data_IF_768890268559
#
_entry.id   IF_768890268559
#
_cell.length_a   1.000
_cell.length_b   1.000
_cell.length_c   1.000
_cell.angle_alpha   90.00
_cell.angle_beta   90.00
_cell.angle_gamma   90.00
#
_symmetry.space_group_name_H-M   'P 1'
#
loop_
_entity.id
_entity.type
_entity.pdbx_description
1 polymer ?
#
# COMPACT_ATOMS: atom_id res chain seq x y z
N UNK A 1 -11.26 23.50 15.79
CA UNK A 1 -12.34 23.57 15.22
C UNK A 1 -12.05 23.39 13.70
N UNK A 2 -12.41 21.84 12.90
CA UNK A 2 -12.08 21.89 11.85
C UNK A 2 -12.92 23.09 10.91
N UNK A 3 -12.71 23.94 9.82
CA UNK A 3 -13.08 24.46 9.07
C UNK A 3 -14.13 23.58 7.49
N UNK A 4 -14.54 23.30 7.17
CA UNK A 4 -15.20 22.57 5.60
C UNK A 4 -14.85 23.18 4.58
N UNK A 5 -14.12 23.03 3.61
CA UNK A 5 -14.16 23.33 2.08
C UNK A 5 -14.60 22.39 1.04
N UNK A 6 -15.22 23.15 0.35
CA UNK A 6 -16.17 23.28 -0.68
C UNK A 6 -15.50 23.07 -1.77
N UNK A 7 -15.64 21.61 -2.55
CA UNK A 7 -15.04 21.42 -3.69
C UNK A 7 -15.65 22.30 -4.93
N UNK A 8 -14.38 23.13 -5.71
CA UNK A 8 -15.09 23.57 -7.09
C UNK A 8 -14.27 22.96 -7.87
N UNK A 9 -14.72 23.28 -9.53
CA UNK A 9 -14.13 22.68 -10.33
C UNK A 9 -12.69 22.80 -10.73
N UNK A 10 -12.00 23.97 -9.92
CA UNK A 10 -10.60 24.09 -9.62
C UNK A 10 -9.66 23.37 -8.61
N UNK A 11 -10.60 22.92 -7.94
CA UNK A 11 -10.22 22.64 -6.48
C UNK A 11 -8.90 21.48 -6.91
N UNK A 12 -7.70 21.51 -5.98
CA UNK A 12 -7.02 20.76 -6.45
C UNK A 12 -7.29 19.65 -5.64
N UNK A 13 -8.33 19.63 -5.18
CA UNK A 13 -8.95 17.54 -4.51
C UNK A 13 -10.02 17.15 -5.26
N UNK A 14 -9.89 17.90 -6.68
CA UNK A 14 -10.75 16.95 -7.48
C UNK A 14 -10.91 15.72 -8.24
N UNK A 15 -11.74 14.75 -7.93
CA UNK A 15 -11.19 13.39 -8.28
C UNK A 15 -10.54 12.71 -7.39
N UNK A 16 -9.67 13.00 -6.04
CA UNK A 16 -9.22 12.50 -4.76
C UNK A 16 -10.44 11.63 -4.38
N UNK A 17 -10.33 10.54 -3.59
CA UNK A 17 -11.16 9.75 -2.92
C UNK A 17 -10.95 9.98 -1.82
N UNK A 18 -12.32 10.07 -1.09
CA UNK A 18 -12.82 9.93 0.51
C UNK A 18 -12.05 8.49 1.22
N UNK A 19 -11.13 8.73 2.33
CA UNK A 19 -10.76 7.53 2.81
C UNK A 19 -11.83 6.55 3.27
N UNK A 20 -12.87 7.28 4.09
CA UNK A 20 -14.24 6.61 4.39
C UNK A 20 -14.27 5.50 3.60
N UNK A 21 -15.09 6.53 2.62
CA UNK A 21 -16.01 5.76 1.68
C UNK A 21 -15.70 5.62 0.05
N UNK A 22 -14.44 5.72 -0.16
CA UNK A 22 -13.64 5.75 -1.25
C UNK A 22 -14.54 6.36 -2.36
N UNK A 23 -15.04 6.46 -2.03
CA UNK A 23 -15.91 7.58 -3.26
C UNK A 23 -14.96 9.03 -3.96
N UNK A 24 -14.57 9.43 -5.31
CA UNK A 24 -14.30 9.88 -5.49
C UNK A 24 -15.29 11.79 -5.08
N UNK A 25 -14.30 12.85 -4.81
CA UNK A 25 -14.86 14.24 -4.58
C UNK A 25 -15.29 14.55 -5.87
N UNK A 26 -16.25 15.21 -6.04
CA UNK A 26 -17.14 16.13 -7.15
C UNK A 26 -17.38 17.45 -6.68
N UNK A 27 -17.29 18.40 -7.93
CA UNK A 27 -17.65 19.71 -7.51
C UNK A 27 -19.43 20.08 -6.75
N UNK A 28 -18.98 20.73 -5.55
CA UNK A 28 -20.06 20.87 -4.59
C UNK A 28 -19.77 20.19 -3.70
N UNK A 29 -19.20 18.86 -3.46
CA UNK A 29 -18.69 18.54 -2.42
C UNK A 29 -17.96 19.21 -0.68
N UNK A 30 -18.33 19.23 0.23
CA UNK A 30 -17.80 19.43 0.91
C UNK A 30 -16.62 18.33 1.79
N UNK A 31 -15.91 18.66 1.75
CA UNK A 31 -14.84 18.06 2.56
C UNK A 31 -13.83 18.83 4.12
N UNK A 32 -13.65 17.64 4.40
CA UNK A 32 -12.30 18.19 6.00
C UNK A 32 -11.40 17.43 5.87
N UNK A 33 -9.87 17.88 6.00
CA UNK A 33 -8.78 17.46 5.88
C UNK A 33 -8.47 17.67 7.37
N UNK A 34 -8.06 15.86 7.78
CA UNK A 34 -7.50 15.32 8.85
C UNK A 34 -6.07 16.31 9.29
N UNK A 35 -5.74 16.92 10.43
CA UNK A 35 -4.82 17.85 10.59
C UNK A 35 -3.44 16.89 10.93
N UNK A 36 -3.71 15.91 11.20
CA UNK A 36 -2.07 15.05 11.71
C UNK A 36 -1.51 14.10 10.31
N UNK A 37 -2.38 13.74 9.56
CA UNK A 37 -2.34 13.02 8.14
C UNK A 37 -2.34 13.71 6.75
N UNK A 38 -3.38 14.78 6.85
CA UNK A 38 -4.01 14.88 5.47
C UNK A 38 -4.75 14.96 4.69
N UNK A 39 -5.20 13.44 5.30
CA UNK A 39 -6.33 12.40 4.74
C UNK A 39 -7.60 13.07 4.64
N UNK A 40 -8.29 13.01 3.28
CA UNK A 40 -9.33 13.87 2.84
C UNK A 40 -10.91 12.88 3.25
N UNK A 41 -11.78 13.35 4.11
CA UNK A 41 -12.99 13.38 4.01
C UNK A 41 -14.27 13.95 3.71
N UNK A 42 -15.10 13.03 3.00
CA UNK A 42 -16.98 14.31 3.43
C UNK A 42 -16.93 14.57 4.37
N UNK A 43 -17.15 15.84 5.00
CA UNK A 43 -17.91 16.71 6.06
C UNK A 43 -18.70 15.46 6.48
N UNK A 44 -19.60 15.02 6.12
CA UNK A 44 -20.61 13.59 6.48
C UNK A 44 -20.06 12.84 6.80
N UNK A 45 -19.11 11.83 6.18
CA UNK A 45 -18.05 10.57 6.41
C UNK A 45 -17.62 10.97 7.67
N UNK A 46 -16.91 12.03 7.85
CA UNK A 46 -16.28 12.86 9.10
C UNK A 46 -17.15 12.55 10.32
N UNK A 47 -18.03 12.97 9.97
CA UNK A 47 -18.89 13.31 11.33
C UNK A 47 -19.73 11.82 11.85
N UNK A 48 -20.00 10.78 10.63
CA UNK A 48 -20.53 9.11 10.83
C UNK A 48 -19.18 8.66 11.08
N UNK A 49 -18.34 8.69 10.94
CA UNK A 49 -16.97 8.09 11.91
C UNK A 49 -16.67 8.63 13.52
N UNK A 50 -17.32 9.64 14.06
CA UNK A 50 -17.56 10.42 15.19
C UNK A 50 -16.17 10.93 15.36
N UNK A 51 -16.13 12.08 14.10
CA UNK A 51 -15.08 13.19 13.94
C UNK A 51 -13.82 12.94 14.37
N UNK A 52 -13.12 11.68 13.42
CA UNK A 52 -11.92 10.92 14.04
C UNK A 52 -11.42 10.69 12.51
N UNK A 53 -10.35 10.24 12.20
CA UNK A 53 -9.59 10.20 10.76
C UNK A 53 -10.06 8.68 10.97
N UNK A 54 -10.36 8.01 9.22
CA UNK A 54 -10.48 6.79 8.98
C UNK A 54 -9.45 6.16 8.27
N UNK A 55 -8.47 7.02 7.92
CA UNK A 55 -6.76 6.69 7.85
C UNK A 55 -6.32 5.58 9.23
N UNK A 56 -5.66 4.50 8.05
CA UNK A 56 -5.13 3.47 9.21
C UNK A 56 -4.32 3.98 9.31
N UNK A 57 -3.84 3.70 11.25
CA UNK A 57 -2.77 4.16 12.11
C UNK A 57 -3.00 5.83 12.50
N UNK A 58 -3.69 6.68 12.01
CA UNK A 58 -4.49 7.88 12.40
C UNK A 58 -4.95 8.25 13.33
N UNK A 59 -4.68 9.36 14.23
CA UNK A 59 -5.57 9.13 15.87
C UNK A 59 -5.89 11.09 15.61
N UNK A 60 -6.03 11.33 14.17
CA UNK A 60 -6.37 12.68 14.21
C UNK A 60 -7.93 12.85 14.37
N UNK A 61 -8.48 13.58 15.15
CA UNK A 61 -9.90 13.54 15.47
C UNK A 61 -9.92 15.36 15.51
N UNK A 62 -11.20 15.62 15.77
CA UNK A 62 -11.61 17.48 15.60
C UNK A 62 -12.93 17.55 15.44
N UNK A 63 -14.21 18.52 15.83
CA UNK A 63 -15.09 18.78 15.73
C UNK A 63 -15.33 19.62 13.85
N UNK A 64 -16.31 19.92 13.36
CA UNK A 64 -16.41 20.05 12.24
C UNK A 64 -17.13 22.15 12.59
N UNK A 65 -16.54 22.82 12.45
CA UNK A 65 -17.56 24.31 12.68
C UNK A 65 -18.87 23.58 11.61
N UNK A 66 -20.26 24.36 12.66
CA UNK A 66 -21.37 24.16 11.76
C UNK A 66 -21.73 25.50 11.21
N UNK A 67 -21.55 25.86 10.05
CA UNK A 67 -21.89 27.09 9.49
C UNK A 67 -23.14 26.46 8.63
N UNK A 68 -23.21 25.08 8.51
CA UNK A 68 -24.18 24.63 7.13
C UNK A 68 -25.68 23.78 7.68
N UNK A 69 -25.75 24.58 9.14
CA UNK A 69 -27.14 24.22 9.91
C UNK A 69 -28.42 24.76 9.22
N UNK A 70 -27.92 25.95 7.84
CA UNK A 70 -28.79 26.56 7.29
C UNK A 70 -30.15 26.60 5.95
N UNK A 71 -28.79 25.16 5.58
CA UNK A 71 -29.35 24.77 4.13
C UNK A 71 -29.82 23.36 3.96
N UNK A 72 -30.32 22.50 5.08
CA UNK A 72 -30.91 21.71 5.10
C UNK A 72 -32.06 21.75 5.53
N UNK A 73 -32.88 22.57 4.97
CA UNK A 73 -34.75 22.76 5.06
C UNK A 73 -35.27 23.28 4.23
N UNK A 74 -34.93 22.63 2.87
CA UNK A 74 -35.59 22.44 1.77
C UNK A 74 -35.64 21.76 1.17
N UNK A 75 -36.72 20.89 0.84
CA UNK A 75 -37.22 19.56 0.15
C UNK A 75 -36.78 19.47 -0.74
N UNK A 76 -36.26 18.78 -2.13
CA UNK A 76 -36.01 18.51 -3.18
C UNK A 76 -37.79 17.75 -3.53
N UNK A 77 -38.85 18.51 -4.27
CA UNK A 77 -40.12 17.87 -5.17
C UNK A 77 -39.64 16.47 -6.09
N UNK A 78 -40.14 15.59 -5.75
CA UNK A 78 -40.33 14.93 -6.61
C UNK A 78 -40.16 14.95 -7.86
N UNK A 79 -39.69 13.52 -8.31
CA UNK A 79 -39.13 12.88 -9.81
C UNK A 79 -39.76 13.03 -10.70
N UNK A 80 -39.46 11.95 -12.30
CA UNK A 80 -38.42 11.83 -12.84
C UNK A 80 -38.41 12.16 -14.66
N UNK A 81 -37.47 11.98 -15.11
CA UNK A 81 -37.38 10.49 -16.15
C UNK A 81 -35.89 9.58 -16.64
N UNK A 82 -36.06 8.70 -16.56
CA UNK A 82 -35.53 7.58 -16.85
C UNK A 82 -34.64 7.60 -17.95
N UNK A 83 -33.62 7.50 -18.37
CA UNK A 83 -32.84 6.88 -19.51
C UNK A 83 -32.02 5.29 -19.50
N UNK A 84 -32.50 4.42 -19.92
CA UNK A 84 -32.14 3.01 -20.13
C UNK A 84 -30.61 2.59 -19.93
N UNK A 85 -30.21 1.13 -19.35
CA UNK A 85 -29.12 0.57 -19.17
C UNK A 85 -28.51 -0.11 -20.00
N UNK A 86 -27.45 0.49 -20.68
CA UNK A 86 -26.40 -0.08 -21.35
C UNK A 86 -25.14 -0.49 -21.07
N UNK A 87 -25.54 -2.11 -21.37
CA UNK A 87 -24.32 -3.21 -20.66
C UNK A 87 -23.19 -3.02 -21.90
N UNK A 88 -21.99 -2.22 -21.41
CA UNK A 88 -21.07 -2.63 -22.01
C UNK A 88 -19.89 -3.48 -20.78
N UNK A 89 -20.48 -4.61 -21.24
CA UNK A 89 -19.33 -5.71 -20.85
C UNK A 89 -18.06 -5.62 -21.99
N UNK A 90 -16.77 -4.83 -21.88
CA UNK A 90 -16.06 -5.53 -22.44
C UNK A 90 -14.89 -4.45 -22.28
N UNK A 91 -14.03 -5.11 -21.55
CA UNK A 91 -12.90 -5.40 -21.63
C UNK A 91 -11.20 -4.54 -21.24
N UNK A 92 -10.40 -5.17 -20.26
CA UNK A 92 -9.15 -4.84 -20.94
C UNK A 92 -8.56 -3.54 -19.73
N UNK A 93 -7.87 -4.45 -18.66
CA UNK A 93 -6.57 -3.78 -17.84
C UNK A 93 -6.93 -3.00 -16.57
N UNK A 94 -7.58 -3.34 -15.79
CA UNK A 94 -6.69 -2.63 -14.90
C UNK A 94 -5.61 -2.86 -14.15
N UNK A 95 -5.14 -1.90 -15.29
CA UNK A 95 -3.52 -1.70 -14.52
C UNK A 95 -3.92 -1.34 -13.08
N UNK A 96 -3.65 -2.05 -12.43
CA UNK A 96 -2.57 -2.27 -11.07
C UNK A 96 -1.73 -1.10 -11.01
N UNK A 97 -2.02 0.65 -10.96
CA UNK A 97 -1.84 1.65 -10.94
C UNK A 97 -0.95 1.52 -9.35
N UNK A 98 0.30 1.29 -9.48
CA UNK A 98 1.11 1.81 -7.96
C UNK A 98 0.60 2.50 -6.98
N UNK A 99 -0.46 1.84 -6.33
CA UNK A 99 -1.04 2.26 -4.98
C UNK A 99 0.14 1.87 -3.92
N UNK A 100 1.33 1.60 -3.91
CA UNK A 100 2.71 1.77 -3.09
C UNK A 100 2.68 3.36 -2.93
N UNK A 101 2.02 3.69 -1.53
CA UNK A 101 2.02 4.61 -0.83
C UNK A 101 3.49 4.83 -0.10
N UNK A 102 3.57 6.46 -0.61
CA UNK A 102 4.87 6.64 0.01
C UNK A 102 5.76 6.16 1.48
N UNK A 103 5.19 6.04 2.25
CA UNK A 103 5.25 4.93 3.31
C UNK A 103 5.62 3.39 3.39
N UNK A 104 4.83 2.38 2.07
CA UNK A 104 4.64 1.73 2.04
C UNK A 104 6.54 0.87 0.75
N UNK A 105 6.56 1.98 0.12
CA UNK A 105 7.88 2.11 -0.69
C UNK A 105 8.66 2.05 -0.21
N UNK A 106 9.18 3.46 0.82
CA UNK A 106 10.00 3.59 2.11
C UNK A 106 10.44 2.33 2.55
N UNK A 107 9.48 1.06 3.31
CA UNK A 107 9.62 -0.17 3.98
C UNK A 107 10.11 -0.89 3.29
N UNK A 108 9.91 -1.20 1.63
CA UNK A 108 10.37 -2.12 0.88
C UNK A 108 11.41 -1.86 0.72
N UNK A 109 12.10 -0.81 0.28
CA UNK A 109 13.22 -0.62 -0.46
C UNK A 109 14.20 -0.46 1.22
N UNK A 110 14.28 -0.13 2.54
CA UNK A 110 14.33 -0.44 3.28
C UNK A 110 15.02 -2.27 3.84
N UNK A 111 13.53 -3.20 4.03
CA UNK A 111 13.75 -4.43 3.94
C UNK A 111 14.60 -4.96 3.09
N UNK A 112 14.75 -4.38 1.38
CA UNK A 112 15.63 -5.10 0.33
C UNK A 112 17.14 -4.59 0.87
N UNK A 113 17.28 -3.16 1.29
CA UNK A 113 18.82 -2.94 1.33
C UNK A 113 19.35 -3.92 2.26
N UNK A 114 18.35 -4.19 4.03
CA UNK A 114 18.65 -4.80 4.94
C UNK A 114 19.05 -6.22 4.70
N UNK A 115 18.70 -6.62 3.89
CA UNK A 115 19.06 -8.38 3.13
C UNK A 115 20.20 -8.34 2.17
N UNK A 116 20.65 -7.38 1.49
CA UNK A 116 21.33 -7.16 0.57
C UNK A 116 22.69 -6.93 1.83
N UNK A 117 22.64 -6.50 2.97
CA UNK A 117 23.75 -5.95 3.58
C UNK A 117 24.04 -7.15 4.55
N UNK A 118 22.76 -7.73 5.02
CA UNK A 118 22.94 -8.92 5.72
C UNK A 118 23.12 -10.41 4.84
N UNK A 119 23.25 -10.19 3.71
CA UNK A 119 23.89 -11.78 2.51
C UNK A 119 25.44 -11.12 2.41
N UNK A 120 25.69 -9.91 2.04
CA UNK A 120 27.06 -9.58 1.82
C UNK A 120 27.87 -9.89 3.17
N UNK A 121 27.32 -9.29 4.28
CA UNK A 121 27.95 -9.88 5.82
C UNK A 121 28.43 -11.21 5.96
N UNK A 122 27.15 -11.67 5.45
CA UNK A 122 27.61 -13.09 5.81
C UNK A 122 27.85 -14.10 4.89
N UNK A 123 28.31 -13.69 4.09
CA UNK A 123 28.93 -14.44 2.52
C UNK A 123 30.67 -13.89 2.76
N UNK A 124 30.62 -12.70 2.98
CA UNK A 124 31.85 -11.97 3.36
C UNK A 124 32.70 -12.87 4.80
N UNK A 125 32.06 -12.98 5.44
CA UNK A 125 32.57 -13.34 6.48
C UNK A 125 32.68 -15.36 6.49
N UNK A 126 31.74 -15.81 5.73
CA UNK A 126 31.84 -16.73 5.29
C UNK A 126 33.27 -17.54 4.08
N UNK A 127 33.19 -16.44 3.36
CA UNK A 127 34.72 -16.82 2.27
C UNK A 127 36.27 -16.31 3.41
N UNK A 128 35.94 -15.38 4.53
CA UNK A 128 36.89 -14.96 5.16
C UNK A 128 37.48 -16.53 6.22
N UNK A 129 36.49 -16.71 6.79
CA UNK A 129 36.19 -18.29 7.39
C UNK A 129 36.85 -19.28 6.54
N UNK A 130 36.63 -19.22 5.43
CA UNK A 130 36.91 -20.56 4.28
C UNK A 130 38.61 -20.15 3.81
N UNK A 131 38.38 -19.29 3.47
CA UNK A 131 40.09 -18.93 3.23
C UNK A 131 40.86 -18.85 4.49
N UNK A 132 40.79 -18.92 5.73
CA UNK A 132 41.18 -19.21 6.88
C UNK A 132 42.07 -20.57 6.96
N UNK A 133 40.15 -21.41 6.92
CA UNK A 133 40.57 -22.73 6.93
C UNK A 133 41.41 -23.45 6.66
N UNK A 134 41.37 -22.96 4.78
CA UNK A 134 41.82 -23.47 3.50
C UNK A 134 43.79 -23.18 3.58
N UNK A 135 44.27 -21.66 3.76
CA UNK A 135 45.23 -21.14 3.51
C UNK A 135 46.23 -21.35 4.54
N UNK A 136 45.25 -20.87 5.89
CA UNK A 136 46.38 -20.73 7.56
C UNK A 136 46.23 -21.89 8.05
N UNK A 137 44.86 -22.80 8.01
CA UNK A 137 44.83 -23.85 8.64
C UNK A 137 45.22 -25.42 8.13
N UNK A 138 45.75 -25.03 6.97
CA UNK A 138 45.78 -26.30 5.68
C UNK A 138 44.61 -27.28 5.85
N UNK A 139 43.39 -26.66 6.52
CA UNK A 139 42.58 -28.33 6.63
C UNK A 139 41.88 -28.02 5.58
N UNK A 140 42.30 -29.49 4.63
CA UNK A 140 42.40 -30.05 3.48
C UNK A 140 40.71 -30.46 3.76
N UNK A 141 39.49 -29.81 2.99
CA UNK A 141 38.61 -31.01 3.00
C UNK A 141 38.36 -32.01 2.63
N UNK A 142 38.30 -33.28 3.87
CA UNK A 142 38.43 -34.45 3.24
C UNK A 142 37.03 -34.72 2.94
N UNK A 143 36.52 -34.45 1.70
CA UNK A 143 34.89 -35.20 1.23
C UNK A 143 34.92 -36.55 1.79
N UNK A 144 34.28 -36.89 2.82
CA UNK A 144 33.95 -38.82 3.42
C UNK A 144 33.27 -39.16 2.14
N UNK A 145 33.63 -39.70 1.11
CA UNK A 145 33.08 -40.67 0.06
C UNK A 145 32.05 -40.53 -0.38
N UNK A 146 32.56 -39.74 -1.99
CA UNK A 146 32.14 -39.11 -2.87
C UNK A 146 32.80 -40.97 -4.16
N UNK A 147 33.65 -41.40 -3.74
CA UNK A 147 34.16 -42.61 -4.55
C UNK A 147 33.52 -44.24 -4.28
N UNK A 148 32.35 -44.08 -3.66
CA UNK A 148 31.61 -45.50 -3.58
C UNK A 148 30.36 -45.22 -4.46
N UNK A 149 29.49 -44.32 -4.86
CA UNK A 149 28.59 -44.09 -5.20
C UNK A 149 28.60 -44.32 -6.73
N UNK A 150 29.43 -43.99 -7.58
CA UNK A 150 29.44 -43.60 -9.37
C UNK A 150 29.74 -45.24 -9.50
N UNK A 151 29.92 -46.52 -8.91
CA UNK A 151 30.56 -47.77 -9.83
C UNK A 151 29.27 -48.96 -9.79
N UNK A 152 27.92 -48.09 -8.51
CA UNK A 152 26.97 -48.93 -8.41
C UNK A 152 26.10 -48.16 -9.85
N UNK A 153 25.84 -47.09 -9.64
CA UNK A 153 24.87 -46.31 -11.32
C UNK A 153 25.36 -46.86 -12.61
N UNK A 154 26.62 -46.79 -12.52
CA UNK A 154 26.97 -47.60 -13.91
C UNK A 154 26.67 -49.41 -14.03
N UNK A 155 26.43 -50.04 -13.11
CA UNK A 155 26.59 -51.54 -13.48
C UNK A 155 24.91 -51.51 -13.28
N UNK A 156 24.01 -50.51 -13.06
CA UNK A 156 22.67 -50.95 -13.14
C UNK A 156 21.98 -50.06 -14.37
N UNK A 157 23.10 -49.27 -15.24
CA UNK A 157 23.00 -48.75 -16.43
C UNK A 157 23.13 -49.59 -17.94
N UNK A 158 23.81 -50.91 -17.15
CA UNK A 158 24.75 -52.17 -17.86
C UNK A 158 23.97 -53.52 -18.10
N UNK A 159 22.47 -53.37 -17.26
CA UNK A 159 21.32 -54.42 -17.13
C UNK A 159 20.32 -54.66 -17.39
#
# INVERSE_FOLDING_TARGET
MLSPITITKQSPFLGDECVLCKNPFAPGDEIVVCPEDSSRHHTHCWRAHGNKCAAYGCRGQGEIETESAAREAAPPRNSPPNPEPDANVNGRIQRTANRFGCGQGCLLVGIAIAIIFFSIGCFGLWAIADYIMLEVLGWQYRVPEAGLVLPQIVLLLAL
#
